data_IF_055988283473
#
_entry.id   IF_055988283473
#
_cell.length_a   1.000
_cell.length_b   1.000
_cell.length_c   1.000
_cell.angle_alpha   90.00
_cell.angle_beta   90.00
_cell.angle_gamma   90.00
#
_symmetry.space_group_name_H-M   'P 1'
#
loop_
_entity.id
_entity.type
_entity.pdbx_description
1 polymer ?
#
# COMPACT_ATOMS: atom_id res chain seq x y z
N UNK A 1 -3.14 24.43 18.82
CA UNK A 1 -2.57 23.30 17.90
C UNK A 1 -1.55 23.86 17.26
N UNK A 2 -0.38 23.40 17.38
CA UNK A 2 0.59 23.94 16.82
C UNK A 2 1.14 23.51 15.75
N UNK A 3 0.80 24.22 14.49
CA UNK A 3 0.78 24.26 13.08
C UNK A 3 2.38 23.08 12.84
N UNK A 4 2.33 21.61 12.31
CA UNK A 4 3.88 21.08 11.71
C UNK A 4 4.03 21.90 10.91
N UNK A 5 5.01 23.11 11.00
CA UNK A 5 6.15 23.49 10.21
C UNK A 5 6.70 22.16 9.54
N UNK A 6 7.03 22.03 8.62
CA UNK A 6 8.16 20.49 8.15
C UNK A 6 9.27 20.47 8.75
N UNK A 7 9.34 20.14 9.90
CA UNK A 7 10.37 20.13 10.56
C UNK A 7 10.05 19.97 12.21
N UNK A 8 10.69 19.06 12.93
CA UNK A 8 10.43 18.75 14.95
C UNK A 8 12.29 18.88 14.99
N UNK A 9 12.46 19.26 16.33
CA UNK A 9 13.26 19.00 16.79
C UNK A 9 13.39 18.39 18.16
N UNK A 10 14.29 17.24 18.00
CA UNK A 10 14.64 16.30 19.07
C UNK A 10 15.35 16.54 20.20
N UNK A 11 15.25 17.22 20.88
CA UNK A 11 16.32 17.90 22.23
C UNK A 11 17.45 16.26 22.82
N UNK A 12 16.47 15.34 22.74
CA UNK A 12 16.40 14.20 23.64
C UNK A 12 17.92 13.56 22.90
N UNK A 13 17.36 13.32 21.08
CA UNK A 13 18.83 12.81 20.52
C UNK A 13 19.56 13.46 19.64
N UNK A 14 19.13 14.78 20.32
CA UNK A 14 19.80 16.43 19.21
C UNK A 14 19.90 15.83 17.40
N UNK A 15 18.73 16.18 17.06
CA UNK A 15 18.22 15.38 15.93
C UNK A 15 17.49 16.63 15.30
N UNK A 16 17.49 16.93 14.16
CA UNK A 16 17.12 18.13 13.79
C UNK A 16 15.96 16.95 12.61
N UNK A 17 14.55 16.72 12.79
CA UNK A 17 13.75 15.48 11.88
C UNK A 17 12.65 16.29 10.67
N UNK A 18 13.24 16.44 9.61
CA UNK A 18 12.67 16.86 8.66
C UNK A 18 11.54 16.20 7.66
N UNK A 19 10.75 16.77 7.01
CA UNK A 19 9.98 15.84 6.20
C UNK A 19 10.19 16.17 4.92
N UNK A 20 10.32 15.42 4.02
CA UNK A 20 10.46 15.61 2.83
C UNK A 20 10.00 17.12 1.86
N UNK A 21 9.45 17.39 2.08
CA UNK A 21 9.16 18.90 1.09
C UNK A 21 10.09 20.29 1.94
N UNK A 22 10.16 19.96 3.05
CA UNK A 22 11.01 20.87 3.86
C UNK A 22 12.47 20.67 3.35
N UNK A 23 13.12 18.99 3.43
CA UNK A 23 14.17 18.89 2.68
C UNK A 23 14.65 19.65 1.63
N UNK A 24 13.50 19.37 0.89
CA UNK A 24 13.38 19.66 -0.14
C UNK A 24 13.76 20.97 -0.99
N UNK A 25 13.04 21.88 -0.16
CA UNK A 25 13.00 23.54 -0.29
C UNK A 25 14.20 23.67 0.97
N UNK A 26 15.10 22.93 1.63
CA UNK A 26 16.16 23.55 2.15
C UNK A 26 17.24 23.03 1.92
N UNK A 27 16.78 22.49 0.05
CA UNK A 27 18.30 22.59 -0.68
C UNK A 27 19.08 23.49 -1.66
N UNK A 28 17.37 24.40 -1.58
CA UNK A 28 17.57 25.61 -2.39
C UNK A 28 18.32 26.60 -1.86
N UNK A 29 19.78 26.89 -2.26
CA UNK A 29 20.40 28.18 -1.78
C UNK A 29 19.38 29.34 -1.45
N UNK A 30 19.43 30.08 -0.33
CA UNK A 30 18.48 31.77 0.08
C UNK A 30 17.39 31.02 0.20
N UNK A 31 16.70 29.50 0.13
CA UNK A 31 15.34 29.36 0.74
C UNK A 31 15.02 29.56 2.63
N UNK A 32 13.44 30.26 2.39
CA UNK A 32 13.02 30.36 4.27
C UNK A 32 13.79 28.94 4.72
N UNK A 33 13.86 27.87 4.60
CA UNK A 33 14.00 26.52 5.04
C UNK A 33 15.32 26.40 4.78
N UNK A 34 16.52 26.91 3.68
CA UNK A 34 17.68 26.84 3.92
C UNK A 34 17.76 27.87 5.06
N UNK A 35 17.77 29.08 5.24
CA UNK A 35 18.02 29.43 5.93
C UNK A 35 17.77 29.40 7.82
N UNK A 36 16.87 28.79 7.59
CA UNK A 36 16.25 28.39 9.02
C UNK A 36 16.98 26.90 9.69
N UNK A 37 17.46 25.95 8.68
CA UNK A 37 18.20 24.79 8.61
C UNK A 37 19.31 25.67 9.34
N UNK A 38 19.97 26.61 8.18
CA UNK A 38 21.58 27.21 8.80
C UNK A 38 21.59 27.75 10.37
N UNK A 39 20.22 28.27 10.95
CA UNK A 39 19.95 29.01 11.51
C UNK A 39 20.23 28.07 13.43
N UNK A 40 19.79 26.99 13.04
CA UNK A 40 19.33 25.79 13.54
C UNK A 40 20.75 24.66 14.25
N UNK A 41 21.19 25.02 12.84
CA UNK A 41 23.10 24.17 13.48
C UNK A 41 23.87 24.67 13.37
N UNK A 42 23.58 26.38 13.42
CA UNK A 42 24.87 27.37 14.19
C UNK A 42 24.36 27.47 15.11
N UNK A 43 23.49 27.73 16.10
CA UNK A 43 22.81 27.49 17.33
C UNK A 43 23.54 26.49 18.03
N UNK A 44 23.02 25.43 17.53
CA UNK A 44 23.72 23.84 17.86
C UNK A 44 24.50 23.10 17.07
N UNK A 45 25.74 23.33 16.82
CA UNK A 45 26.54 22.57 16.26
C UNK A 45 26.95 21.10 16.99
N UNK A 46 26.85 20.50 16.08
CA UNK A 46 26.74 18.95 16.35
C UNK A 46 25.39 18.59 16.17
N UNK A 47 24.48 19.36 16.25
CA UNK A 47 22.73 18.78 15.87
C UNK A 47 22.91 18.00 14.15
N UNK A 48 22.49 16.60 14.44
CA UNK A 48 22.12 15.51 13.48
C UNK A 48 20.95 15.91 12.61
N UNK A 49 20.50 15.66 11.05
CA UNK A 49 19.53 16.04 10.85
C UNK A 49 18.97 14.64 10.13
N UNK A 50 18.01 14.59 10.48
CA UNK A 50 17.23 13.14 9.47
C UNK A 50 15.69 14.02 8.73
N UNK A 51 15.87 12.78 7.76
CA UNK A 51 14.76 12.84 6.57
C UNK A 51 13.76 11.88 7.18
N UNK A 52 12.58 12.30 8.04
CA UNK A 52 11.09 11.59 8.09
C UNK A 52 10.80 11.18 6.99
N UNK A 53 10.84 9.89 6.15
CA UNK A 53 10.32 8.87 5.59
C UNK A 53 8.62 9.10 5.37
N UNK A 54 8.12 9.55 4.86
CA UNK A 54 6.56 9.54 4.65
C UNK A 54 5.42 8.45 5.35
N UNK A 55 4.79 8.76 5.65
CA UNK A 55 4.44 7.14 6.47
C UNK A 55 4.16 6.19 5.87
N UNK A 56 4.71 5.04 5.82
CA UNK A 56 4.91 3.73 5.39
C UNK A 56 3.32 3.14 4.91
N UNK A 57 3.12 3.03 4.07
CA UNK A 57 1.98 2.30 3.55
C UNK A 57 1.60 0.93 4.49
N UNK A 58 0.61 1.31 5.59
CA UNK A 58 0.24 0.03 5.96
C UNK A 58 -0.24 -1.01 5.41
N UNK A 59 0.72 -1.97 5.11
CA UNK A 59 0.33 -3.57 4.54
C UNK A 59 -1.48 -3.49 4.20
N UNK A 60 -1.12 -3.79 3.09
CA UNK A 60 -3.26 -3.87 2.59
C UNK A 60 -3.56 -4.69 3.81
N UNK A 61 -4.63 -4.28 4.60
CA UNK A 61 -5.61 -5.34 5.46
C UNK A 61 -5.62 -6.29 5.18
N UNK A 62 -6.28 -8.12 5.65
CA UNK A 62 -6.37 -9.22 5.43
C UNK A 62 -7.58 -8.97 4.83
N UNK A 63 -8.91 -7.77 5.38
CA UNK A 63 -10.04 -7.80 4.11
C UNK A 63 -9.74 -7.38 2.84
N UNK A 64 -8.75 -6.60 2.52
CA UNK A 64 -8.64 -6.00 1.29
C UNK A 64 -8.06 -6.68 0.35
N UNK A 65 -7.24 -8.06 0.73
CA UNK A 65 -6.68 -8.90 0.04
C UNK A 65 -7.73 -10.21 -0.18
N UNK A 66 -9.28 -10.09 0.31
CA UNK A 66 -10.27 -10.92 0.09
C UNK A 66 -10.81 -11.11 -1.66
N UNK A 67 -10.45 -10.50 -2.99
CA UNK A 67 -10.84 -10.00 -4.05
C UNK A 67 -11.06 -11.58 -4.58
N UNK A 68 -12.24 -10.65 -5.76
CA UNK A 68 -12.80 -12.44 -6.66
C UNK A 68 -11.27 -12.92 -7.54
N UNK A 69 -10.66 -12.40 -7.84
CA UNK A 69 -9.21 -12.82 -8.64
C UNK A 69 -8.03 -13.59 -7.43
N UNK A 70 -8.46 -12.93 -6.04
CA UNK A 70 -7.76 -14.17 -5.40
C UNK A 70 -8.40 -15.10 -4.85
N UNK A 71 -9.84 -14.97 -4.64
CA UNK A 71 -11.02 -16.14 -4.47
C UNK A 71 -10.75 -17.18 -5.47
N UNK A 72 -11.04 -17.28 -6.80
CA UNK A 72 -10.77 -17.68 -8.11
C UNK A 72 -9.10 -18.56 -7.76
N UNK A 73 -8.29 -17.84 -7.74
CA UNK A 73 -6.86 -18.38 -8.04
C UNK A 73 -6.63 -19.14 -6.84
N UNK A 74 -7.51 -19.45 -5.61
CA UNK A 74 -7.62 -19.83 -3.99
C UNK A 74 -8.42 -21.17 -4.42
N UNK A 75 -9.54 -21.05 -5.33
CA UNK A 75 -10.67 -22.36 -5.48
C UNK A 75 -9.44 -23.34 -6.95
N UNK A 76 -9.05 -22.37 -7.46
CA UNK A 76 -7.83 -23.33 -8.62
C UNK A 76 -6.84 -24.33 -7.81
N UNK A 77 -6.71 -24.27 -6.98
CA UNK A 77 -5.57 -25.47 -6.40
C UNK A 77 -5.92 -26.49 -5.47
N UNK A 78 -7.20 -26.21 -5.67
CA UNK A 78 -8.41 -27.63 -5.10
C UNK A 78 -8.33 -28.66 -6.42
N UNK A 79 -8.35 -30.01 -6.09
CA UNK A 79 -8.62 -30.88 -7.35
C UNK A 79 -9.81 -31.08 -8.06
N UNK A 80 -10.67 -30.44 -7.33
CA UNK A 80 -12.46 -30.76 -7.65
C UNK A 80 -12.71 -29.27 -8.32
N UNK A 81 -11.32 -28.21 -8.92
CA UNK A 81 -11.48 -26.68 -9.39
C UNK A 81 -12.67 -26.19 -10.03
N UNK A 82 -12.81 -27.38 -10.98
CA UNK A 82 -14.21 -27.15 -12.44
C UNK A 82 -14.91 -26.91 -11.41
N UNK A 83 -15.57 -27.48 -10.77
CA UNK A 83 -17.16 -27.85 -10.00
C UNK A 83 -17.18 -26.26 -9.23
N UNK A 84 -15.98 -26.37 -8.27
CA UNK A 84 -16.14 -25.13 -7.25
C UNK A 84 -16.10 -24.09 -8.30
N UNK A 85 -15.20 -23.62 -9.00
CA UNK A 85 -15.34 -22.34 -10.32
C UNK A 85 -16.40 -22.57 -10.72
N UNK A 86 -17.37 -23.71 -11.48
CA UNK A 86 -18.78 -23.07 -11.63
C UNK A 86 -19.78 -23.09 -10.64
N UNK A 87 -19.75 -23.41 -9.40
CA UNK A 87 -20.64 -22.55 -8.04
C UNK A 87 -20.07 -21.45 -7.70
N UNK A 88 -18.57 -20.62 -8.08
CA UNK A 88 -18.44 -19.64 -7.84
C UNK A 88 -18.80 -18.26 -8.83
N UNK A 89 -18.36 -18.61 -9.87
CA UNK A 89 -19.10 -17.95 -11.46
C UNK A 89 -21.07 -17.81 -10.91
N UNK A 90 -21.58 -18.94 -10.82
CA UNK A 90 -22.79 -18.76 -10.26
C UNK A 90 -23.66 -17.65 -9.30
N UNK A 91 -22.63 -17.92 -8.34
CA UNK A 91 -22.69 -17.56 -7.03
C UNK A 91 -22.72 -15.77 -7.64
N UNK A 92 -21.46 -15.35 -8.31
CA UNK A 92 -21.25 -13.91 -8.88
C UNK A 92 -22.18 -13.17 -9.57
N UNK A 93 -22.91 -14.38 -10.59
CA UNK A 93 -24.41 -13.79 -11.43
C UNK A 93 -25.61 -13.71 -10.32
N UNK A 94 -25.54 -14.44 -9.56
CA UNK A 94 -26.64 -14.50 -8.46
C UNK A 94 -26.57 -12.86 -7.54
N UNK A 95 -25.34 -13.12 -7.19
CA UNK A 95 -24.84 -11.82 -6.58
C UNK A 95 -25.12 -9.83 -6.96
N UNK A 96 -25.32 -10.15 -8.43
CA UNK A 96 -25.08 -8.72 -9.29
C UNK A 96 -27.27 -8.21 -9.01
N UNK A 97 -27.61 -9.11 -8.44
CA UNK A 97 -29.18 -8.69 -7.73
C UNK A 97 -29.19 -8.06 -6.56
N UNK A 98 -27.87 -8.49 -6.06
CA UNK A 98 -28.01 -8.37 -4.17
C UNK A 98 -27.96 -6.92 -4.22
N UNK A 99 -28.31 -5.85 -3.09
CA UNK A 99 -27.86 -4.97 -2.67
C UNK A 99 -26.65 -4.25 -2.47
N UNK A 100 -25.25 -5.64 -1.97
CA UNK A 100 -24.19 -5.84 -1.90
C UNK A 100 -23.80 -6.64 -2.34
N UNK A 101 -23.07 -7.39 -3.92
CA UNK A 101 -22.89 -8.54 -4.72
C UNK A 101 -21.75 -8.83 -4.37
N UNK A 102 -20.39 -8.22 -3.97
CA UNK A 102 -19.18 -8.25 -3.29
C UNK A 102 -19.47 -8.91 -1.64
N UNK A 103 -20.07 -8.53 -0.79
CA UNK A 103 -20.38 -9.00 0.16
C UNK A 103 -21.13 -10.19 0.00
N UNK A 104 -22.22 -10.17 -0.47
CA UNK A 104 -23.21 -11.86 -0.90
C UNK A 104 -22.09 -12.57 -1.34
N UNK A 105 -20.83 -12.65 -2.11
CA UNK A 105 -19.76 -13.44 -2.96
C UNK A 105 -18.92 -13.91 -1.51
N UNK A 106 -18.47 -12.91 -1.25
CA UNK A 106 -17.28 -12.98 -0.02
C UNK A 106 -17.85 -13.59 1.18
N UNK A 107 -18.76 -13.49 1.56
CA UNK A 107 -19.63 -14.51 2.47
C UNK A 107 -19.86 -16.20 2.09
N UNK A 108 -20.26 -16.08 0.78
CA UNK A 108 -20.20 -17.62 0.35
C UNK A 108 -19.33 -18.13 0.69
N UNK A 109 -18.13 -17.50 -0.18
CA UNK A 109 -16.67 -17.89 -0.34
C UNK A 109 -16.20 -18.53 1.62
N UNK A 110 -16.64 -17.38 2.46
CA UNK A 110 -16.23 -17.79 4.03
C UNK A 110 -16.77 -19.06 3.94
N UNK A 111 -17.78 -19.19 3.74
CA UNK A 111 -18.84 -20.45 4.34
C UNK A 111 -18.34 -21.56 3.79
N UNK A 112 -17.75 -21.99 2.38
CA UNK A 112 -17.42 -22.78 1.72
C UNK A 112 -16.16 -22.99 1.94
N UNK A 113 -15.06 -22.46 2.67
CA UNK A 113 -13.67 -22.26 2.89
C UNK A 113 -13.70 -21.78 4.35
N UNK A 114 -14.14 -21.93 5.42
CA UNK A 114 -14.15 -21.48 6.42
C UNK A 114 -11.95 -21.09 7.04
N UNK A 115 -11.39 -22.50 6.44
CA UNK A 115 -10.23 -22.17 7.31
C UNK A 115 -9.47 -21.75 6.51
N UNK A 116 -9.82 -20.95 5.10
CA UNK A 116 -8.91 -20.21 4.19
C UNK A 116 -8.55 -18.93 4.40
N UNK A 117 -8.31 -18.80 5.80
CA UNK A 117 -7.53 -17.34 6.24
C UNK A 117 -5.94 -17.76 7.47
N UNK A 118 -6.42 -19.51 7.84
CA UNK A 118 -5.32 -20.08 8.47
C UNK A 118 -4.16 -20.69 7.28
N UNK A 119 -4.64 -20.88 5.89
CA UNK A 119 -4.00 -21.99 5.21
C UNK A 119 -3.24 -20.73 4.91
N UNK A 120 -1.78 -21.09 4.81
CA UNK A 120 -0.34 -20.66 4.30
C UNK A 120 -0.56 -20.19 3.04
N UNK A 121 -1.25 -21.78 1.75
CA UNK A 121 -1.40 -21.27 0.76
C UNK A 121 -2.29 -20.23 0.16
N UNK A 122 -2.88 -19.89 0.87
CA UNK A 122 -3.96 -18.27 0.21
C UNK A 122 -2.74 -17.06 0.93
N UNK A 123 -2.36 -17.19 2.07
CA UNK A 123 -1.06 -16.28 1.91
C UNK A 123 -0.42 -15.97 0.79
N UNK A 124 0.18 -17.12 0.31
CA UNK A 124 1.48 -17.16 -0.05
C UNK A 124 0.86 -16.87 -2.18
N UNK A 125 -0.43 -17.23 -2.44
CA UNK A 125 -0.89 -17.29 -3.25
C UNK A 125 -0.99 -15.48 -3.55
N UNK A 126 -1.86 -14.94 -2.44
CA UNK A 126 -1.83 -13.13 -3.00
C UNK A 126 -0.50 -12.39 -2.84
N UNK A 127 0.49 -13.24 -2.00
CA UNK A 127 1.70 -12.75 -2.10
C UNK A 127 2.43 -12.38 -3.47
N UNK A 128 2.28 -13.51 -4.09
CA UNK A 128 2.52 -13.68 -5.52
C UNK A 128 2.07 -12.58 -6.61
N UNK A 129 0.22 -13.21 -6.15
CA UNK A 129 -0.75 -12.40 -7.16
C UNK A 129 -0.16 -10.11 -6.91
N UNK A 130 0.10 -9.75 -5.47
CA UNK A 130 0.54 -8.92 -5.30
C UNK A 130 1.77 -8.15 -6.12
N UNK A 131 2.93 -9.09 -5.68
CA UNK A 131 4.20 -8.89 -6.45
C UNK A 131 3.97 -8.54 -8.27
N UNK A 132 3.33 -9.56 -8.35
CA UNK A 132 2.87 -9.36 -10.20
C UNK A 132 2.14 -8.40 -10.65
N UNK A 133 1.45 -7.78 -9.96
CA UNK A 133 0.41 -6.58 -10.16
C UNK A 133 1.16 -5.25 -9.51
N UNK A 134 2.25 -5.69 -8.81
CA UNK A 134 3.61 -4.41 -8.85
C UNK A 134 4.76 -4.37 -10.15
N UNK A 135 4.80 -5.81 -10.27
CA UNK A 135 5.85 -5.51 -11.55
C UNK A 135 4.92 -5.27 -12.71
N UNK A 136 3.78 -5.63 -13.15
CA UNK A 136 2.59 -5.04 -14.16
C UNK A 136 2.44 -3.46 -13.85
N UNK A 137 2.23 -2.81 -12.19
CA UNK A 137 1.61 -1.73 -12.21
C UNK A 137 3.20 -0.65 -13.01
N UNK A 138 4.27 -1.02 -12.35
CA UNK A 138 5.67 -0.25 -12.72
C UNK A 138 6.17 -0.30 -13.99
N UNK A 139 5.93 -1.15 -14.74
CA UNK A 139 6.10 -1.76 -15.63
C UNK A 139 4.79 -0.73 -16.94
N UNK A 140 3.86 -0.67 -16.72
CA UNK A 140 2.50 0.43 -17.03
C UNK A 140 2.69 1.91 -17.29
N UNK A 141 4.17 2.44 -16.39
CA UNK A 141 4.50 3.70 -16.29
C UNK A 141 5.64 4.09 -17.09
N UNK A 142 5.90 3.11 -18.07
CA UNK A 142 7.15 3.35 -19.15
C UNK A 142 6.82 3.46 -20.19
N UNK A 143 5.84 3.23 -20.69
CA UNK A 143 4.93 2.79 -21.84
C UNK A 143 4.16 4.23 -22.42
N UNK A 144 3.96 4.83 -21.60
CA UNK A 144 3.11 6.18 -22.26
C UNK A 144 3.91 7.17 -22.98
N UNK A 145 5.10 7.13 -22.86
CA UNK A 145 5.77 8.21 -23.63
C UNK A 145 6.73 8.51 -24.52
N UNK A 146 6.23 7.33 -25.32
CA UNK A 146 6.92 6.99 -26.80
C UNK A 146 6.13 6.77 -28.05
N UNK A 147 4.61 7.53 -28.17
CA UNK A 147 4.58 7.11 -29.48
C UNK A 147 3.38 8.51 -29.84
N UNK A 148 3.82 9.31 -30.53
CA UNK A 148 2.29 9.99 -31.29
C UNK A 148 2.69 11.65 -30.88
N UNK A 149 2.73 12.25 -32.15
CA UNK A 149 2.70 13.72 -32.84
C UNK A 149 2.05 14.54 -32.35
#
# INVERSE_FOLDING_TARGET
MNTINGYKIDFKTNTLIMNYKFSKAAMVYGSEEYNLRKAILTDFPGMRTEIQSGRTKKSTSKSKRLTYNNMKLYISTFPNKDELLDEFEYTVKKSKVQKSPYKYVSDWFKNTFPNYSSDAEYTAIVESADVAVKVNGDTAIILDKASGF
#
